data_IF_133694743365
#
_entry.id   IF_133694743365
#
_cell.length_a   1.000
_cell.length_b   1.000
_cell.length_c   1.000
_cell.angle_alpha   90.00
_cell.angle_beta   90.00
_cell.angle_gamma   90.00
#
_symmetry.space_group_name_H-M   'P 1'
#
loop_
_entity.id
_entity.type
_entity.pdbx_description
1 polymer ?
#
# COMPACT_ATOMS: atom_id res chain seq x y z
N UNK A 1 22.85 -34.93 3.97
CA UNK A 1 21.69 -34.06 4.35
C UNK A 1 21.22 -34.46 5.96
N UNK A 2 20.96 -34.09 6.75
CA UNK A 2 19.74 -34.39 7.91
C UNK A 2 18.83 -34.49 7.34
N UNK A 3 18.19 -35.99 7.28
CA UNK A 3 16.75 -35.79 7.02
C UNK A 3 15.41 -35.44 8.26
N UNK A 4 15.31 -33.94 8.41
CA UNK A 4 14.57 -33.45 9.05
C UNK A 4 13.60 -32.89 8.45
N UNK A 5 12.55 -32.59 9.34
CA UNK A 5 11.32 -32.08 8.46
C UNK A 5 10.81 -30.71 9.16
N UNK A 6 11.32 -29.75 8.20
CA UNK A 6 11.01 -28.54 8.71
C UNK A 6 9.80 -27.99 9.35
N UNK A 7 8.55 -28.33 8.62
CA UNK A 7 7.55 -27.73 9.12
C UNK A 7 7.16 -28.69 10.55
N UNK A 8 7.89 -29.35 11.15
CA UNK A 8 7.37 -29.76 13.07
C UNK A 8 8.43 -29.01 13.72
N UNK A 9 7.48 -28.66 14.55
CA UNK A 9 8.38 -27.97 15.68
C UNK A 9 8.54 -29.14 17.03
N UNK A 10 9.84 -29.61 16.77
CA UNK A 10 10.23 -30.21 17.47
C UNK A 10 10.66 -30.18 18.83
N UNK A 11 10.65 -28.88 19.18
CA UNK A 11 10.92 -28.12 20.77
C UNK A 11 9.54 -28.36 21.55
N UNK A 12 8.54 -28.27 20.98
CA UNK A 12 6.93 -28.42 21.16
C UNK A 12 6.41 -29.69 21.34
N UNK A 13 6.68 -30.61 20.39
CA UNK A 13 6.73 -31.82 20.40
C UNK A 13 7.48 -32.74 21.99
N UNK A 14 8.77 -32.21 21.84
CA UNK A 14 9.09 -32.82 23.24
C UNK A 14 8.74 -31.80 24.40
N UNK A 15 8.19 -30.78 24.27
CA UNK A 15 8.17 -30.08 25.70
C UNK A 15 8.50 -28.86 26.29
N UNK A 16 10.07 -28.94 25.48
CA UNK A 16 11.41 -28.49 25.92
C UNK A 16 11.34 -26.98 25.11
N UNK A 17 11.65 -25.78 25.86
CA UNK A 17 12.25 -24.70 25.52
C UNK A 17 13.09 -25.04 24.51
N UNK A 18 13.56 -24.20 23.67
CA UNK A 18 14.51 -23.94 22.83
C UNK A 18 16.29 -23.61 23.27
N UNK A 19 16.03 -23.20 24.85
CA UNK A 19 17.45 -22.63 25.29
C UNK A 19 17.60 -24.03 26.15
N UNK A 20 16.68 -25.47 26.18
CA UNK A 20 17.01 -26.44 26.83
C UNK A 20 18.26 -27.30 27.05
N UNK A 21 18.90 -27.89 27.68
CA UNK A 21 20.24 -28.47 27.90
C UNK A 21 19.85 -30.14 27.06
N UNK A 22 20.78 -30.40 26.46
CA UNK A 22 20.44 -32.25 25.98
C UNK A 22 19.96 -33.03 27.47
N UNK A 23 20.82 -32.64 28.84
CA UNK A 23 20.17 -33.54 29.37
C UNK A 23 18.71 -33.21 30.20
N UNK A 24 18.36 -32.04 29.74
CA UNK A 24 16.55 -31.86 30.13
C UNK A 24 15.75 -32.59 28.26
N UNK A 25 16.48 -32.17 27.34
CA UNK A 25 15.63 -33.06 26.45
C UNK A 25 15.39 -34.54 26.66
N UNK A 26 17.19 -35.19 27.02
CA UNK A 26 17.11 -36.49 27.24
C UNK A 26 15.51 -37.22 28.65
N UNK A 27 16.28 -36.33 29.13
CA UNK A 27 14.91 -36.50 31.11
C UNK A 27 13.40 -36.20 30.31
N UNK A 28 13.04 -35.43 29.50
CA UNK A 28 11.46 -35.25 29.18
C UNK A 28 11.23 -36.30 28.23
N UNK A 29 12.16 -36.56 27.10
CA UNK A 29 11.53 -37.44 26.14
C UNK A 29 11.62 -38.91 27.07
N UNK A 30 12.40 -39.26 27.54
CA UNK A 30 11.92 -40.93 28.73
C UNK A 30 10.73 -40.42 29.46
N UNK A 31 10.35 -38.90 30.00
CA UNK A 31 9.21 -38.60 30.49
C UNK A 31 7.89 -39.40 29.74
N UNK A 32 8.23 -38.81 28.30
CA UNK A 32 6.82 -38.53 27.20
C UNK A 32 6.89 -40.17 26.40
N UNK A 33 7.90 -40.77 26.33
CA UNK A 33 7.96 -42.26 25.75
C UNK A 33 7.43 -43.16 26.69
N UNK A 34 7.28 -42.96 27.93
CA UNK A 34 6.41 -43.83 28.93
C UNK A 34 5.29 -43.74 29.24
N UNK A 35 5.10 -42.32 29.00
CA UNK A 35 2.97 -42.23 28.82
C UNK A 35 2.42 -42.53 27.21
N UNK A 36 3.24 -42.14 26.11
CA UNK A 36 2.67 -42.66 24.96
C UNK A 36 3.21 -43.97 24.78
N UNK A 37 3.50 -45.01 25.16
CA UNK A 37 3.74 -46.58 25.00
C UNK A 37 2.68 -46.85 24.08
N UNK A 38 2.80 -47.75 23.18
CA UNK A 38 1.63 -48.52 22.40
C UNK A 38 0.84 -49.20 23.76
N UNK A 39 1.60 -50.23 24.27
CA UNK A 39 1.38 -51.09 25.76
C UNK A 39 0.05 -50.33 26.20
N UNK A 40 0.00 -48.92 26.35
CA UNK A 40 -0.55 -48.39 27.60
C UNK A 40 -1.57 -47.28 26.84
N UNK A 41 -1.85 -47.74 25.60
CA UNK A 41 -2.91 -46.92 24.19
C UNK A 41 -2.18 -45.76 23.86
N UNK A 42 -1.09 -45.03 23.52
CA UNK A 42 -0.44 -44.54 22.69
C UNK A 42 -0.43 -44.24 21.02
N UNK A 43 -0.18 -43.53 20.48
CA UNK A 43 -0.63 -43.98 19.19
C UNK A 43 0.72 -44.04 18.32
N UNK A 44 1.22 -45.28 17.35
CA UNK A 44 2.77 -45.48 16.84
C UNK A 44 3.38 -43.81 16.59
N UNK A 45 2.54 -43.06 15.73
CA UNK A 45 2.68 -42.09 15.50
C UNK A 45 3.69 -41.01 15.55
N UNK A 46 2.70 -40.52 17.16
CA UNK A 46 3.14 -39.56 18.28
C UNK A 46 4.72 -40.45 18.96
N UNK A 47 4.79 -41.39 18.99
CA UNK A 47 6.06 -42.26 19.67
C UNK A 47 7.35 -42.27 18.18
N UNK A 48 6.56 -42.11 17.25
CA UNK A 48 7.89 -41.99 15.69
C UNK A 48 8.37 -40.13 15.88
N UNK A 49 7.60 -39.22 16.25
CA UNK A 49 7.78 -37.59 15.78
C UNK A 49 8.31 -37.82 17.35
N UNK A 50 8.55 -37.84 18.57
CA UNK A 50 9.19 -37.79 19.61
C UNK A 50 10.27 -38.84 19.40
N UNK A 51 10.57 -39.92 18.86
CA UNK A 51 11.65 -40.25 18.64
C UNK A 51 12.64 -39.44 17.73
N UNK A 52 12.04 -38.80 16.54
CA UNK A 52 12.72 -38.01 15.70
C UNK A 52 13.06 -36.43 15.89
N UNK A 53 12.24 -36.26 17.09
CA UNK A 53 12.45 -34.51 17.75
C UNK A 53 13.81 -34.77 18.70
N UNK A 54 14.05 -36.35 19.09
CA UNK A 54 14.65 -36.16 20.11
C UNK A 54 16.52 -36.62 19.15
N UNK A 55 16.26 -36.95 18.26
CA UNK A 55 17.82 -37.49 17.29
C UNK A 55 18.28 -36.49 16.80
N UNK A 56 17.02 -35.38 16.29
CA UNK A 56 17.47 -34.33 15.82
C UNK A 56 18.12 -33.16 16.80
N UNK A 57 17.93 -33.19 18.07
CA UNK A 57 17.82 -32.11 19.11
C UNK A 57 18.87 -32.49 19.79
N UNK A 58 19.29 -33.65 20.11
CA UNK A 58 20.60 -34.66 20.94
C UNK A 58 21.92 -34.19 20.29
N UNK A 59 21.76 -34.29 18.74
CA UNK A 59 23.39 -33.84 18.08
C UNK A 59 23.47 -32.27 17.56
N UNK A 60 24.35 -31.83 18.42
CA UNK A 60 24.97 -30.47 18.09
C UNK A 60 25.01 -29.96 16.81
N UNK A 61 24.86 -30.49 15.47
CA UNK A 61 25.06 -29.96 14.18
C UNK A 61 23.89 -30.12 13.71
N UNK A 62 22.79 -31.47 13.47
CA UNK A 62 21.91 -31.47 13.31
C UNK A 62 21.08 -30.37 14.39
N UNK A 63 21.09 -30.28 15.57
CA UNK A 63 19.92 -28.88 16.20
C UNK A 63 20.53 -27.65 15.14
N UNK A 64 22.28 -27.50 15.30
CA UNK A 64 22.26 -25.95 14.63
C UNK A 64 21.36 -25.91 12.99
N UNK A 65 21.45 -27.43 12.22
CA UNK A 65 20.74 -26.78 11.15
C UNK A 65 19.51 -26.82 11.04
N UNK A 66 18.65 -27.30 12.18
CA UNK A 66 17.12 -27.28 12.44
C UNK A 66 16.89 -25.93 13.05
N UNK A 67 17.84 -25.39 13.83
CA UNK A 67 17.50 -23.79 14.25
C UNK A 67 18.21 -23.09 13.08
N UNK A 68 18.75 -22.98 12.18
CA UNK A 68 19.13 -21.87 11.15
C UNK A 68 17.61 -22.41 10.02
N UNK A 69 17.31 -23.57 10.00
CA UNK A 69 16.39 -23.61 8.65
C UNK A 69 14.98 -23.02 9.54
N UNK A 70 14.50 -23.18 10.83
CA UNK A 70 13.60 -22.68 11.41
C UNK A 70 13.83 -21.13 11.58
N UNK A 71 15.18 -20.04 11.40
CA UNK A 71 15.14 -18.73 11.67
C UNK A 71 14.18 -18.45 9.96
N UNK A 72 14.78 -19.09 9.13
CA UNK A 72 14.32 -18.72 7.68
C UNK A 72 13.33 -18.68 7.87
N UNK A 73 12.55 -19.21 8.30
CA UNK A 73 11.02 -19.64 8.10
C UNK A 73 10.51 -18.43 9.23
N UNK A 74 11.03 -18.03 9.76
CA UNK A 74 10.35 -16.98 11.09
C UNK A 74 10.96 -15.62 10.28
N UNK A 75 11.50 -15.15 9.30
CA UNK A 75 11.40 -14.26 8.90
C UNK A 75 10.20 -13.64 7.89
N UNK A 76 9.79 -12.63 8.88
CA UNK A 76 8.28 -12.03 8.32
C UNK A 76 8.55 -11.93 6.86
N UNK A 77 7.73 -12.94 5.90
CA UNK A 77 8.10 -12.64 4.61
C UNK A 77 6.34 -11.95 3.86
N UNK A 78 6.29 -11.05 5.24
CA UNK A 78 4.96 -9.81 4.67
C UNK A 78 5.41 -8.76 5.87
N UNK A 79 6.20 -8.07 4.34
CA UNK A 79 6.53 -6.35 4.71
C UNK A 79 6.27 -5.68 4.08
N UNK A 80 5.36 -5.15 3.56
CA UNK A 80 4.62 -3.50 4.11
C UNK A 80 6.04 -3.07 4.41
N UNK A 81 6.23 -2.48 4.08
CA UNK A 81 7.95 -1.15 4.18
C UNK A 81 7.37 -0.34 5.17
N UNK A 82 7.52 -0.88 6.47
CA UNK A 82 7.73 -0.07 7.32
C UNK A 82 8.80 0.80 7.85
N UNK A 83 8.94 1.67 7.15
CA UNK A 83 10.53 2.59 7.25
C UNK A 83 10.54 2.97 8.86
N UNK A 84 10.53 1.96 9.82
CA UNK A 84 11.09 2.51 11.00
C UNK A 84 12.05 3.75 11.52
N UNK A 85 11.63 5.20 11.27
CA UNK A 85 12.26 6.36 11.77
C UNK A 85 13.59 5.98 12.52
N UNK A 86 13.15 5.06 14.07
CA UNK A 86 13.68 5.28 14.75
C UNK A 86 15.20 4.64 14.84
N UNK A 87 15.20 3.39 14.03
CA UNK A 87 16.81 2.48 13.41
C UNK A 87 17.78 3.08 12.87
N UNK A 88 17.43 4.44 12.34
CA UNK A 88 18.43 5.46 11.87
C UNK A 88 19.16 6.05 12.90
N UNK A 89 18.30 6.75 14.10
CA UNK A 89 18.87 7.43 15.43
C UNK A 89 19.67 5.90 16.31
N UNK A 90 19.50 4.50 15.91
CA UNK A 90 20.25 3.59 16.80
C UNK A 90 21.29 3.30 15.99
N UNK A 91 21.32 3.46 14.76
CA UNK A 91 22.54 3.29 13.64
C UNK A 91 23.92 4.36 14.08
N UNK A 92 23.75 5.06 14.29
CA UNK A 92 24.72 6.45 15.05
C UNK A 92 25.63 6.38 15.63
N UNK A 93 25.44 5.24 16.67
CA UNK A 93 26.09 4.41 17.56
C UNK A 93 26.34 2.90 17.77
N UNK A 94 25.88 2.48 16.83
CA UNK A 94 26.31 0.81 16.50
C UNK A 94 27.66 0.33 15.84
N UNK A 95 28.72 0.56 16.47
CA UNK A 95 30.35 -0.32 16.04
C UNK A 95 30.03 -1.04 15.36
N UNK A 96 29.15 -1.42 14.15
CA UNK A 96 29.09 -2.36 13.54
C UNK A 96 30.57 -2.07 12.35
N UNK A 97 31.71 -3.00 12.87
CA UNK A 97 32.33 -2.33 12.10
C UNK A 97 32.28 -2.95 10.35
N UNK A 98 32.25 -1.83 9.64
CA UNK A 98 32.32 -1.77 8.15
C UNK A 98 33.37 -2.33 7.21
N UNK A 99 32.98 -3.46 7.20
CA UNK A 99 33.97 -4.59 6.18
C UNK A 99 33.88 -3.88 4.84
N UNK A 100 34.36 -3.76 3.77
CA UNK A 100 34.44 -3.05 2.64
C UNK A 100 33.77 -3.33 1.39
N UNK A 101 33.08 -4.56 1.78
CA UNK A 101 32.13 -4.98 1.03
C UNK A 101 30.94 -4.62 1.50
N UNK A 102 30.60 -4.21 2.97
CA UNK A 102 29.52 -3.97 3.08
C UNK A 102 29.11 -2.32 3.05
N UNK A 103 29.94 -1.62 3.16
CA UNK A 103 29.55 -0.41 2.22
C UNK A 103 29.62 0.12 1.19
N UNK A 104 30.11 -1.18 0.03
CA UNK A 104 29.54 -0.79 -1.33
C UNK A 104 28.47 -1.17 -1.44
N UNK A 105 27.64 -2.34 -0.57
CA UNK A 105 26.34 -2.49 -0.57
C UNK A 105 25.65 -1.26 0.18
N UNK A 106 25.95 -0.58 1.30
CA UNK A 106 25.44 0.62 1.20
C UNK A 106 25.09 2.07 0.23
N UNK A 107 25.86 2.17 -0.24
CA UNK A 107 26.56 2.98 -1.39
C UNK A 107 25.42 2.78 -2.32
N UNK A 108 25.60 1.25 -2.79
CA UNK A 108 24.66 0.97 -3.89
C UNK A 108 23.43 1.51 -3.80
N UNK A 109 22.73 0.90 -2.20
CA UNK A 109 21.73 1.22 -1.86
C UNK A 109 21.03 2.47 -2.03
N UNK A 110 22.13 3.39 -0.85
CA UNK A 110 22.05 4.64 -1.62
C UNK A 110 21.55 5.53 -2.85
N UNK A 111 22.69 5.13 -3.79
CA UNK A 111 22.75 5.35 -5.32
C UNK A 111 21.20 5.28 -6.19
N UNK A 112 20.87 4.02 -5.54
CA UNK A 112 19.79 3.24 -6.17
C UNK A 112 18.36 4.66 -5.64
N UNK A 113 18.49 4.13 -4.06
CA UNK A 113 17.23 5.39 -3.75
C UNK A 113 17.43 6.65 -4.23
N UNK A 114 18.23 7.19 -4.51
CA UNK A 114 18.42 8.42 -5.24
C UNK A 114 18.12 8.45 -6.82
N UNK A 115 18.87 7.87 -7.54
CA UNK A 115 18.49 7.41 -8.85
C UNK A 115 16.58 7.31 -9.10
N UNK A 116 16.09 6.33 -8.28
CA UNK A 116 15.13 6.10 -8.49
C UNK A 116 13.65 7.13 -7.76
N UNK A 117 14.25 7.73 -6.60
CA UNK A 117 13.63 8.55 -5.74
C UNK A 117 13.65 10.26 -6.39
N UNK A 118 14.52 10.77 -7.01
CA UNK A 118 14.81 11.42 -7.51
C UNK A 118 13.95 12.20 -8.89
N UNK A 119 14.03 11.46 -10.08
CA UNK A 119 12.69 11.36 -11.10
C UNK A 119 11.90 11.51 -10.72
N UNK A 120 11.19 10.43 -9.57
CA UNK A 120 9.63 10.15 -9.55
C UNK A 120 9.30 11.47 -8.96
N UNK A 121 10.19 11.94 -7.76
CA UNK A 121 9.78 13.76 -7.62
C UNK A 121 9.62 14.50 -8.25
N UNK A 122 10.64 14.68 -9.26
CA UNK A 122 10.19 15.57 -10.20
C UNK A 122 9.54 15.17 -11.23
N UNK A 123 9.09 14.06 -11.90
CA UNK A 123 7.58 13.90 -12.06
C UNK A 123 6.47 13.93 -11.35
N UNK A 124 6.60 13.85 -10.15
CA UNK A 124 5.39 15.06 -8.83
C UNK A 124 5.49 16.12 -9.00
N UNK A 125 6.56 16.98 -9.11
CA UNK A 125 7.03 18.29 -9.67
C UNK A 125 6.29 19.09 -10.89
N UNK A 126 7.01 18.20 -11.98
CA UNK A 126 6.98 18.07 -13.60
C UNK A 126 5.56 17.83 -13.42
N UNK A 127 4.68 17.67 -12.84
CA UNK A 127 3.09 17.15 -12.71
C UNK A 127 2.47 18.56 -13.63
N UNK A 128 3.43 19.60 -14.56
CA UNK A 128 2.35 20.67 -15.29
C UNK A 128 1.48 19.61 -15.69
N UNK A 129 0.35 19.85 -15.69
CA UNK A 129 -1.36 19.70 -16.00
C UNK A 129 -1.48 19.64 -17.01
N UNK A 130 -0.55 19.19 -18.27
CA UNK A 130 -0.57 19.23 -19.89
C UNK A 130 -1.75 18.51 -20.27
N UNK A 131 -1.88 17.33 -19.39
CA UNK A 131 -2.82 16.19 -19.66
C UNK A 131 -4.40 16.93 -19.61
N UNK A 132 -4.84 17.69 -18.02
CA UNK A 132 -5.71 18.02 -18.06
C UNK A 132 -6.31 19.26 -19.04
N UNK A 133 -5.59 19.74 -19.92
CA UNK A 133 -5.90 21.05 -20.73
C UNK A 133 -7.07 20.62 -21.82
N UNK A 134 -7.33 19.28 -22.15
CA UNK A 134 -8.35 18.90 -22.88
C UNK A 134 -9.40 18.74 -22.19
N UNK A 135 -9.51 18.13 -20.88
CA UNK A 135 -10.99 18.03 -19.81
C UNK A 135 -11.43 19.65 -19.71
N UNK A 136 -10.48 20.64 -19.48
CA UNK A 136 -10.87 22.00 -19.13
C UNK A 136 -11.44 22.42 -20.80
N UNK A 137 -10.57 22.25 -21.74
CA UNK A 137 -11.75 22.45 -22.96
C UNK A 137 -12.79 22.03 -23.60
N UNK A 138 -13.56 20.46 -22.91
CA UNK A 138 -14.33 20.20 -23.29
C UNK A 138 -15.75 20.43 -21.89
N UNK A 139 -14.97 21.00 -20.77
CA UNK A 139 -15.91 21.88 -19.60
C UNK A 139 -16.15 23.17 -20.14
N UNK A 140 -15.39 23.78 -20.53
CA UNK A 140 -16.20 24.63 -21.26
C UNK A 140 -17.15 24.60 -22.95
N UNK A 141 -16.94 23.52 -23.48
CA UNK A 141 -17.57 23.36 -24.46
C UNK A 141 -19.03 22.83 -24.07
N UNK A 142 -19.11 21.86 -22.66
CA UNK A 142 -20.00 22.01 -22.68
C UNK A 142 -21.17 23.05 -21.75
N UNK A 143 -20.17 23.71 -21.01
CA UNK A 143 -20.83 24.94 -20.65
C UNK A 143 -21.28 25.96 -21.62
N UNK A 144 -20.97 26.09 -22.88
CA UNK A 144 -21.17 26.49 -23.78
C UNK A 144 -22.34 25.89 -24.30
N UNK A 145 -22.36 24.50 -24.96
CA UNK A 145 -23.14 23.96 -25.50
C UNK A 145 -24.76 23.94 -24.38
N UNK A 146 -24.40 24.13 -22.76
CA UNK A 146 -25.73 24.40 -22.14
C UNK A 146 -26.36 25.71 -22.32
N UNK A 147 -25.43 26.69 -22.54
CA UNK A 147 -26.22 27.98 -22.54
C UNK A 147 -26.53 28.53 -24.22
N UNK A 148 -26.42 27.81 -25.29
CA UNK A 148 -26.99 27.21 -26.75
C UNK A 148 -28.57 26.80 -26.36
N UNK A 149 -28.20 25.66 -25.60
CA UNK A 149 -29.15 24.83 -26.25
C UNK A 149 -30.81 25.77 -24.95
N UNK A 150 -30.47 26.44 -23.54
CA UNK A 150 -31.12 27.30 -22.69
C UNK A 150 -31.45 28.65 -23.92
N UNK A 151 -30.97 29.39 -24.73
CA UNK A 151 -30.63 30.50 -25.41
C UNK A 151 -31.76 29.55 -26.56
N UNK A 152 -31.84 28.56 -26.85
CA UNK A 152 -32.73 27.62 -28.14
C UNK A 152 -34.19 27.50 -27.57
N UNK A 153 -34.48 27.39 -26.22
CA UNK A 153 -35.64 26.76 -25.54
C UNK A 153 -36.60 28.40 -25.23
N UNK A 154 -35.61 29.31 -24.80
CA UNK A 154 -36.40 30.56 -24.36
C UNK A 154 -36.81 31.24 -25.31
N UNK A 155 -35.94 31.15 -26.87
CA UNK A 155 -36.45 31.81 -27.65
C UNK A 155 -37.35 30.98 -28.56
N UNK A 156 -37.49 29.25 -28.25
CA UNK A 156 -38.35 28.90 -28.60
C UNK A 156 -39.93 29.23 -27.55
N UNK A 157 -39.79 29.35 -26.82
CA UNK A 157 -41.11 29.84 -25.15
C UNK A 157 -41.45 30.96 -26.09
N UNK A 158 -40.35 32.02 -26.32
CA UNK A 158 -40.79 33.30 -26.61
C UNK A 158 -41.81 33.39 -28.13
N UNK A 159 -41.56 32.55 -28.82
CA UNK A 159 -42.34 32.92 -29.90
C UNK A 159 -43.30 32.24 -29.95
N UNK A 160 -43.54 31.21 -28.72
CA UNK A 160 -45.11 30.72 -28.63
C UNK A 160 -46.08 31.96 -27.74
N UNK A 161 -45.65 32.40 -26.91
CA UNK A 161 -45.64 33.92 -26.26
C UNK A 161 -46.38 34.61 -27.38
N UNK A 162 -45.35 35.30 -28.49
CA UNK A 162 -45.77 35.72 -29.40
C UNK A 162 -47.27 35.82 -30.12
N UNK A 163 -47.06 34.74 -30.76
CA UNK A 163 -48.56 34.19 -31.75
C UNK A 163 -50.06 34.53 -30.64
N UNK A 164 -49.45 34.34 -28.77
CA UNK A 164 -50.72 34.86 -27.98
C UNK A 164 -51.13 36.71 -27.75
N UNK A 165 -50.01 37.20 -28.44
CA UNK A 165 -50.02 38.69 -28.44
C UNK A 165 -48.86 39.58 -29.44
N UNK A 166 -49.50 40.10 -29.82
CA UNK A 166 -48.68 40.69 -30.83
C UNK A 166 -48.23 41.68 -31.10
N UNK A 167 -48.36 43.25 -29.58
CA UNK A 167 -47.96 44.24 -29.48
C UNK A 167 -47.12 44.09 -28.47
N UNK A 168 -46.96 43.05 -28.13
CA UNK A 168 -45.68 42.68 -26.58
C UNK A 168 -44.29 42.17 -27.13
N UNK A 169 -44.27 41.92 -28.17
CA UNK A 169 -42.87 40.70 -28.55
C UNK A 169 -42.10 41.31 -29.13
N UNK A 170 -41.44 42.43 -29.55
CA UNK A 170 -40.02 42.90 -29.51
C UNK A 170 -39.51 43.33 -28.41
N UNK A 171 -40.60 44.53 -27.68
CA UNK A 171 -39.74 44.74 -26.41
C UNK A 171 -39.25 43.64 -24.97
N UNK A 172 -39.86 43.19 -25.24
CA UNK A 172 -40.24 41.55 -24.58
C UNK A 172 -38.97 40.33 -24.63
N UNK A 173 -39.00 40.79 -26.18
CA UNK A 173 -37.88 39.64 -26.94
C UNK A 173 -36.70 40.40 -26.73
N UNK A 174 -36.36 41.31 -26.79
CA UNK A 174 -35.23 42.53 -26.44
C UNK A 174 -34.23 42.53 -24.80
N UNK A 175 -35.87 42.80 -24.08
CA UNK A 175 -35.12 42.66 -22.73
C UNK A 175 -35.08 41.24 -21.76
N UNK A 176 -35.26 40.02 -22.38
CA UNK A 176 -35.42 38.70 -22.55
C UNK A 176 -33.98 38.70 -22.62
N UNK A 177 -33.60 38.65 -23.88
CA UNK A 177 -32.28 38.46 -24.47
C UNK A 177 -30.77 39.33 -23.79
N UNK A 178 -31.61 40.79 -23.70
CA UNK A 178 -30.02 41.28 -22.43
C UNK A 178 -30.54 40.89 -20.95
N UNK A 179 -31.41 40.95 -20.44
CA UNK A 179 -31.22 39.48 -19.15
C UNK A 179 -30.41 38.39 -19.37
N UNK A 180 -30.65 37.53 -20.37
CA UNK A 180 -29.70 36.32 -20.17
C UNK A 180 -28.27 36.49 -20.31
N UNK A 181 -28.16 37.55 -21.77
CA UNK A 181 -27.02 37.77 -21.52
C UNK A 181 -26.54 38.26 -20.10
N UNK A 182 -26.88 39.20 -19.58
CA UNK A 182 -26.39 39.72 -18.56
C UNK A 182 -25.85 38.66 -17.13
N UNK A 183 -26.54 38.04 -17.05
CA UNK A 183 -26.75 36.54 -16.42
C UNK A 183 -25.33 35.77 -16.68
N UNK A 184 -25.83 35.60 -18.11
CA UNK A 184 -24.47 34.88 -18.48
C UNK A 184 -22.70 35.37 -18.42
N UNK A 185 -22.91 36.71 -18.90
CA UNK A 185 -22.00 37.99 -18.25
C UNK A 185 -21.39 38.19 -17.13
N UNK A 186 -21.86 38.17 -16.50
CA UNK A 186 -22.12 38.23 -14.54
C UNK A 186 -21.42 36.62 -14.41
N UNK A 187 -21.88 35.68 -14.32
CA UNK A 187 -21.37 34.31 -14.07
C UNK A 187 -19.66 34.38 -14.74
N UNK A 188 -20.01 34.46 -16.16
CA UNK A 188 -18.05 34.14 -16.84
C UNK A 188 -17.20 35.32 -15.71
N UNK A 189 -17.95 36.35 -15.78
CA UNK A 189 -16.87 37.42 -14.97
C UNK A 189 -17.02 36.83 -13.23
N UNK A 190 -17.67 36.20 -12.31
CA UNK A 190 -17.38 35.24 -11.08
C UNK A 190 -16.57 34.54 -11.26
N UNK A 191 -16.55 33.73 -12.22
CA UNK A 191 -15.86 32.60 -11.90
C UNK A 191 -14.31 33.53 -12.81
N UNK A 192 -14.28 34.46 -13.41
CA UNK A 192 -12.91 35.22 -13.57
C UNK A 192 -12.20 35.65 -12.53
N UNK A 193 -13.10 36.15 -11.66
CA UNK A 193 -12.58 37.02 -10.81
C UNK A 193 -12.32 36.19 -9.50
N UNK A 194 -12.75 34.80 -9.33
CA UNK A 194 -12.39 34.05 -8.25
C UNK A 194 -10.86 33.36 -8.60
N UNK A 195 -10.66 33.19 -10.19
CA UNK A 195 -9.82 32.52 -10.43
C UNK A 195 -8.34 33.30 -10.37
N UNK A 196 -8.51 34.71 -10.15
CA UNK A 196 -7.82 35.69 -10.37
C UNK A 196 -7.15 36.30 -9.09
N UNK A 197 -8.37 36.07 -8.20
CA UNK A 197 -8.20 37.28 -7.24
C UNK A 197 -7.13 35.94 -6.49
N UNK A 198 -8.17 34.71 -6.26
CA UNK A 198 -7.38 33.92 -5.71
C UNK A 198 -6.30 33.27 -5.08
N UNK A 199 -5.21 33.81 -6.37
CA UNK A 199 -3.86 33.49 -6.23
C UNK A 199 -2.63 34.80 -5.61
N UNK A 200 -3.13 35.64 -4.82
CA UNK A 200 -2.52 36.81 -3.93
C UNK A 200 -2.06 36.16 -2.53
#
# INVERSE_FOLDING_TARGET
>A
MAKFDSGKDYYEILGVPSTAAQSEIDKQYRQRARSGHPDAGGNEDEMKALNEARDVLTDPETRRAYDADRRADSIPTGSSIVFDHEAAGRAGNLEVPLTGDDFAGLCMNAAILLGLGLPFLFLIEMQWVFFLWPLRFMAFAALAYGVFIANAALRARLRQLEKRSRKLSHAAALVHHCVFWLIVAAGVGAIYFSLYTGRR
#
